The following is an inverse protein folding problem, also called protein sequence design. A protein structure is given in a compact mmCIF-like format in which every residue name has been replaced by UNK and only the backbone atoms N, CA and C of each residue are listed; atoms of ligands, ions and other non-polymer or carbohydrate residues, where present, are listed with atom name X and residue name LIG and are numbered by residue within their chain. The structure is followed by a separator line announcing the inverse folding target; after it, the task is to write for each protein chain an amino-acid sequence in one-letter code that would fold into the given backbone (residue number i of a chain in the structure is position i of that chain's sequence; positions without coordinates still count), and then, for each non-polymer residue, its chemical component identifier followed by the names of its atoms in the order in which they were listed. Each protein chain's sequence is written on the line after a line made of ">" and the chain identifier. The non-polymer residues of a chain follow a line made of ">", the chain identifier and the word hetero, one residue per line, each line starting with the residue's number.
data_IF_917673580306
#
_entry.id   IF_917673580306
#
_cell.length_a   1.000
_cell.length_b   1.000
_cell.length_c   1.000
_cell.angle_alpha   90.00
_cell.angle_beta   90.00
_cell.angle_gamma   90.00
#
_symmetry.space_group_name_H-M   'P 1'
#
loop_
_entity.id
_entity.type
_entity.pdbx_description
1 polymer ?
#
# COMPACT_ATOMS: atom_id res chain seq x y z
N UNK A 1 -6.69 3.50 -0.42
CA UNK A 1 -6.45 3.83 -0.14
C UNK A 1 -6.02 4.65 1.93
N UNK A 2 -6.95 3.85 2.64
CA UNK A 2 -6.37 4.01 3.82
C UNK A 2 -6.22 2.67 4.50
N UNK A 3 -5.82 1.09 3.12
CA UNK A 3 -5.45 0.27 4.12
C UNK A 3 -3.36 0.50 4.30
N UNK A 4 -2.91 0.99 2.98
CA UNK A 4 -1.38 1.11 3.34
C UNK A 4 -1.11 2.23 4.34
N UNK A 5 -2.04 3.63 4.37
CA UNK A 5 -1.79 4.07 5.48
C UNK A 5 -1.87 3.91 6.40
N UNK A 6 -2.34 2.57 7.19
CA UNK A 6 -2.02 2.16 8.80
C UNK A 6 -1.18 1.37 8.71
N UNK A 7 -0.64 0.40 7.46
CA UNK A 7 0.38 0.04 7.75
C UNK A 7 1.92 0.29 7.72
N UNK A 8 1.93 1.81 7.43
CA UNK A 8 3.11 2.65 7.84
C UNK A 8 3.47 2.59 9.31
N UNK A 9 2.56 2.97 10.19
CA UNK A 9 2.30 3.27 11.47
C UNK A 9 2.60 1.89 12.19
N UNK A 10 1.97 1.08 11.69
CA UNK A 10 1.88 -0.39 12.63
C UNK A 10 3.39 -1.07 12.20
N UNK A 11 4.03 -0.65 11.05
CA UNK A 11 5.68 -1.60 10.40
C UNK A 11 6.60 -0.59 11.40
N UNK A 12 6.00 0.56 11.80
CA UNK A 12 7.10 1.89 13.00
C UNK A 12 6.92 1.39 13.72
N UNK A 13 5.59 1.13 14.47
CA UNK A 13 5.60 0.62 16.05
C UNK A 13 6.19 -0.85 16.26
N UNK A 14 6.53 -1.09 15.44
CA UNK A 14 6.94 -2.73 15.68
C UNK A 14 8.38 -2.82 15.28
N UNK A 15 8.79 -1.90 14.52
CA UNK A 15 10.47 -1.43 14.14
C UNK A 15 11.19 -1.02 16.12
N UNK A 16 12.74 -1.25 15.41
CA UNK A 16 13.59 -0.84 16.56
C UNK A 16 13.51 0.94 16.74
N UNK A 17 12.45 1.48 16.08
CA UNK A 17 12.19 3.10 16.13
C UNK A 17 10.79 2.74 16.52
N UNK A 18 10.11 1.83 17.27
CA UNK A 18 9.09 2.09 17.91
C UNK A 18 9.46 1.08 19.28
N UNK A 19 8.83 0.16 19.29
CA UNK A 19 8.91 -0.57 20.66
C UNK A 19 10.04 -1.88 20.33
N UNK A 20 10.66 -2.12 19.23
CA UNK A 20 11.81 -2.40 19.13
C UNK A 20 11.71 -4.55 18.90
N UNK A 21 10.42 -4.71 18.97
CA UNK A 21 10.40 -6.02 18.61
C UNK A 21 11.09 -6.88 16.79
N UNK A 22 11.53 -5.94 16.40
CA UNK A 22 12.26 -6.05 14.97
C UNK A 22 13.80 -5.69 14.73
N UNK A 23 14.84 -5.96 14.35
CA UNK A 23 15.91 -5.87 13.70
C UNK A 23 15.87 -4.30 12.74
N UNK A 24 16.97 -3.90 12.98
CA UNK A 24 16.88 -2.48 11.85
C UNK A 24 16.59 -3.12 10.32
N UNK A 25 17.20 -3.78 10.09
CA UNK A 25 17.15 -4.65 8.70
C UNK A 25 15.38 -4.68 7.97
N UNK A 26 14.72 -5.36 9.18
CA UNK A 26 13.51 -5.48 8.77
C UNK A 26 12.80 -4.14 8.80
N UNK A 27 12.58 -3.40 9.62
CA UNK A 27 12.35 -2.20 9.34
C UNK A 27 12.66 -1.20 8.11
N UNK A 28 13.82 -1.05 7.71
CA UNK A 28 14.30 -0.72 6.60
C UNK A 28 13.65 -1.43 5.47
N UNK A 29 13.30 -2.75 5.18
CA UNK A 29 13.19 -3.78 4.53
C UNK A 29 11.63 -3.27 4.09
N UNK A 30 10.82 -3.51 5.23
CA UNK A 30 9.34 -3.19 5.41
C UNK A 30 9.08 -1.35 4.67
N UNK A 31 9.64 -0.69 5.28
CA UNK A 31 9.57 1.36 4.22
C UNK A 31 10.20 0.72 2.92
N UNK A 32 10.89 0.18 2.76
CA UNK A 32 10.94 0.08 1.02
C UNK A 32 9.75 -1.24 0.13
N UNK A 33 9.74 -1.89 0.88
CA UNK A 33 8.14 -2.49 0.19
C UNK A 33 7.17 -2.12 0.20
N UNK A 34 6.76 -1.19 1.51
CA UNK A 34 5.26 -0.98 1.08
C UNK A 34 4.97 0.23 0.53
N UNK A 35 5.94 1.14 0.29
CA UNK A 35 5.53 2.35 -0.76
C UNK A 35 5.41 1.73 -2.35
N UNK A 36 6.21 0.41 -1.99
CA UNK A 36 6.33 -0.13 -3.70
C UNK A 36 4.93 -0.91 -4.08
N UNK A 37 4.30 -1.69 -3.41
CA UNK A 37 3.13 -2.64 -3.12
C UNK A 37 1.77 -1.45 -3.13
N UNK A 38 2.20 -0.15 -2.16
CA UNK A 38 1.12 0.75 -2.83
C UNK A 38 0.95 1.48 -4.10
N UNK A 39 1.95 1.64 -4.64
CA UNK A 39 2.39 2.47 -5.84
C UNK A 39 1.76 1.16 -6.80
N UNK A 40 2.15 -0.08 -7.07
CA UNK A 40 2.06 -1.17 -8.28
C UNK A 40 0.10 -1.51 -8.02
N UNK A 41 0.00 -1.75 -6.59
CA UNK A 41 -0.90 -2.01 -5.92
C UNK A 41 -2.55 -1.17 -6.40
N UNK A 42 -1.99 0.18 -6.74
CA UNK A 42 -2.79 1.39 -6.69
C UNK A 42 -2.93 1.38 -8.23
N UNK A 43 -1.86 1.70 -9.17
CA UNK A 43 -2.33 2.10 -10.46
C UNK A 43 -2.98 0.62 -11.42
N UNK A 44 -2.87 -0.69 -10.50
CA UNK A 44 -3.42 -1.62 -10.98
C UNK A 44 -5.18 -1.73 -10.64
N UNK A 45 -5.35 -0.79 -9.24
CA UNK A 45 -6.70 -0.54 -9.26
C UNK A 45 -7.30 0.71 -9.81
N UNK A 46 -6.74 1.56 -9.98
CA UNK A 46 -6.80 2.68 -10.87
C UNK A 46 -7.18 2.17 -12.23
N UNK A 47 -5.97 1.81 -13.18
CA UNK A 47 -6.44 1.17 -14.22
C UNK A 47 -7.46 0.37 -14.86
N UNK A 48 -7.85 -0.77 -13.74
CA UNK A 48 -9.16 -1.25 -13.48
C UNK A 48 -9.99 -0.62 -13.38
N UNK A 49 -10.23 0.22 -12.58
CA UNK A 49 -11.55 1.34 -12.20
C UNK A 49 -11.84 2.06 -13.76
N UNK A 50 -10.34 2.92 -14.05
CA UNK A 50 -11.15 3.65 -15.70
C UNK A 50 -11.21 2.82 -16.68
N UNK A 51 -10.56 1.33 -16.88
CA UNK A 51 -11.35 0.76 -18.04
C UNK A 51 -12.66 0.16 -17.56
N UNK A 52 -13.45 -0.09 -16.16
CA UNK A 52 -14.33 -0.26 -15.77
C UNK A 52 -15.86 0.62 -16.38
N UNK A 53 -15.18 2.09 -15.91
CA UNK A 53 -15.81 3.16 -16.21
C UNK A 53 -15.93 3.61 -17.99
N UNK A 54 -14.60 3.23 -18.65
CA UNK A 54 -15.23 3.53 -20.13
C UNK A 54 -15.86 2.56 -21.03
N UNK A 55 -16.25 1.62 -20.51
CA UNK A 55 -17.23 0.37 -20.79
C UNK A 55 -18.47 1.43 -20.65
N UNK A 56 -19.10 1.52 -22.39
CA UNK A 56 -20.29 2.34 -22.59
C UNK A 56 -21.62 1.84 -21.44
N UNK A 57 -22.20 2.08 -20.68
CA UNK A 57 -22.96 1.95 -20.22
C UNK A 57 -24.53 1.39 -20.91
N UNK A 58 -24.71 0.20 -21.13
CA UNK A 58 -25.72 -0.01 -22.38
C UNK A 58 -27.02 0.42 -21.36
N UNK A 59 -27.30 1.44 -21.21
CA UNK A 59 -28.41 2.20 -21.03
C UNK A 59 -29.50 1.63 -21.52
N UNK A 60 -30.71 0.82 -21.55
CA UNK A 60 -31.61 0.85 -21.84
C UNK A 60 -32.81 2.12 -21.61
#
# INVERSE_FOLDING_TARGET
>A
MTAFWVCYPTAWIIGPSGVGWTQQATETTAFIFLPILSKIGFSLLDLGRLRRLNLPSVDG
#
